data_IF_646683760115
#
_entry.id   IF_646683760115
#
_cell.length_a   1.000
_cell.length_b   1.000
_cell.length_c   1.000
_cell.angle_alpha   90.00
_cell.angle_beta   90.00
_cell.angle_gamma   90.00
#
_symmetry.space_group_name_H-M   'P 1'
#
loop_
_entity.id
_entity.type
_entity.pdbx_description
1 polymer ?
#
# COMPACT_ATOMS: atom_id res chain seq x y z
N UNK A 1 13.70 5.14 15.12
CA UNK A 1 13.14 4.20 16.29
C UNK A 1 12.66 3.21 15.50
N UNK A 2 12.85 2.08 15.83
CA UNK A 2 12.75 0.73 15.31
C UNK A 2 11.64 0.42 15.85
N UNK A 3 10.09 -0.33 15.99
CA UNK A 3 9.39 -0.78 16.75
C UNK A 3 8.64 -2.21 16.54
N UNK A 4 8.24 -3.11 17.35
CA UNK A 4 7.60 -4.61 17.30
C UNK A 4 6.85 -4.64 16.15
N UNK A 5 6.41 -5.37 15.55
CA UNK A 5 5.65 -6.20 14.67
C UNK A 5 4.24 -5.67 14.81
N UNK A 6 3.60 -5.97 16.48
CA UNK A 6 2.27 -5.84 16.62
C UNK A 6 2.43 -4.20 17.40
N UNK A 7 3.23 -3.65 17.61
CA UNK A 7 2.95 -2.26 17.67
C UNK A 7 2.44 -1.57 16.44
N UNK A 8 3.09 -1.96 15.15
CA UNK A 8 3.24 -1.00 13.81
C UNK A 8 1.93 -1.82 13.70
N UNK A 9 1.22 -3.11 13.84
CA UNK A 9 -0.28 -3.35 13.57
C UNK A 9 -0.82 -2.53 14.36
N UNK A 10 -0.66 -2.78 15.89
CA UNK A 10 -1.78 -1.62 16.44
C UNK A 10 -1.63 -0.26 16.15
N UNK A 11 -0.48 0.63 16.04
CA UNK A 11 -0.68 1.58 14.90
C UNK A 11 -1.17 2.13 13.64
N UNK A 12 -1.40 1.22 13.22
CA UNK A 12 -1.84 1.30 12.04
C UNK A 12 -3.36 1.00 11.95
N UNK A 13 -3.87 0.19 12.78
CA UNK A 13 -5.26 0.02 13.24
C UNK A 13 -5.89 1.44 13.78
N UNK A 14 -5.11 2.10 14.57
CA UNK A 14 -5.27 3.17 15.16
C UNK A 14 -5.35 4.52 14.15
N UNK A 15 -4.97 4.69 12.83
CA UNK A 15 -5.03 5.56 11.64
C UNK A 15 -3.53 6.29 11.96
N UNK A 16 -2.35 5.89 12.60
CA UNK A 16 -1.97 6.12 12.43
C UNK A 16 -0.63 5.90 11.11
N UNK A 17 0.75 6.60 10.69
CA UNK A 17 1.10 6.38 10.20
C UNK A 17 2.52 5.78 10.17
N UNK A 18 2.68 4.50 9.84
CA UNK A 18 4.13 3.87 9.85
C UNK A 18 5.09 4.05 8.86
N UNK A 19 6.59 3.46 8.80
CA UNK A 19 7.06 3.59 7.91
C UNK A 19 7.72 2.02 7.63
N UNK A 20 7.87 1.79 6.32
CA UNK A 20 7.56 0.45 6.74
C UNK A 20 9.07 -0.22 5.51
N UNK A 21 10.28 -1.21 6.07
CA UNK A 21 10.94 -1.16 4.61
C UNK A 21 10.68 -2.56 3.89
N UNK A 22 10.96 -2.23 1.93
CA UNK A 22 10.45 -2.80 1.38
C UNK A 22 11.73 -3.44 0.64
N UNK A 23 11.77 -4.16 -0.59
CA UNK A 23 12.93 -4.46 -1.47
C UNK A 23 13.01 -3.16 -1.94
N UNK A 24 12.54 -2.54 -1.96
CA UNK A 24 13.02 -1.35 -2.86
C UNK A 24 13.71 0.30 -2.08
N UNK A 25 12.67 0.67 -1.70
CA UNK A 25 12.80 1.90 -0.61
C UNK A 25 11.79 1.67 0.75
N UNK A 26 12.50 2.16 1.83
CA UNK A 26 10.90 2.48 3.07
C UNK A 26 10.08 3.79 2.12
N UNK A 27 8.52 2.86 2.45
CA UNK A 27 7.41 3.00 2.34
C UNK A 27 6.64 3.73 3.68
N UNK A 28 6.01 4.98 3.48
CA UNK A 28 5.36 5.43 4.54
C UNK A 28 3.62 5.23 4.36
N UNK A 29 3.42 3.91 5.17
CA UNK A 29 2.13 3.20 5.43
C UNK A 29 0.85 3.66 6.25
N UNK A 30 -0.28 3.72 5.54
CA UNK A 30 -1.18 3.80 6.46
C UNK A 30 -2.41 2.34 5.98
N UNK A 31 -3.07 3.05 6.74
CA UNK A 31 -4.11 1.50 6.38
C UNK A 31 -5.52 2.43 4.75
N UNK A 32 -5.05 1.80 3.95
CA UNK A 32 -5.92 2.53 2.68
C UNK A 32 -7.47 2.88 2.53
N UNK A 33 -7.86 1.87 3.65
CA UNK A 33 -9.41 2.14 3.24
C UNK A 33 -9.56 3.32 4.82
N UNK A 34 -8.76 4.04 5.35
CA UNK A 34 -8.73 5.31 5.99
C UNK A 34 -8.08 6.49 5.50
N UNK A 35 -9.31 7.39 5.20
CA UNK A 35 -9.35 8.78 4.50
C UNK A 35 -8.43 9.53 5.37
N UNK A 36 -8.68 9.50 6.86
CA UNK A 36 -8.30 10.50 7.93
C UNK A 36 -6.31 10.58 7.91
N UNK A 37 -6.27 8.52 8.29
CA UNK A 37 -4.63 8.47 7.75
C UNK A 37 -4.06 8.42 6.36
N UNK A 38 -4.66 8.52 5.19
CA UNK A 38 -4.00 8.95 3.85
C UNK A 38 -3.79 10.39 3.69
N UNK A 39 -4.95 11.47 4.35
CA UNK A 39 -4.11 12.60 4.58
C UNK A 39 -3.08 13.13 5.34
N UNK A 40 -2.63 12.12 6.18
CA UNK A 40 -1.85 12.11 7.36
C UNK A 40 -0.15 12.07 6.42
N UNK A 41 -0.17 10.68 5.84
CA UNK A 41 0.77 10.62 4.78
C UNK A 41 1.19 11.63 3.22
N UNK A 42 -0.39 12.56 3.12
CA UNK A 42 0.11 13.68 1.99
C UNK A 42 0.61 14.73 2.63
N UNK A 43 0.23 15.06 4.18
CA UNK A 43 0.95 16.41 5.27
C UNK A 43 2.37 16.01 5.77
N UNK A 44 2.72 14.55 5.94
CA UNK A 44 3.59 14.15 6.38
C UNK A 44 4.96 14.54 4.99
N UNK A 45 4.61 13.67 4.17
CA UNK A 45 5.34 13.84 3.12
C UNK A 45 5.68 15.12 1.96
N UNK A 46 4.67 16.55 2.51
CA UNK A 46 4.52 17.60 1.86
C UNK A 46 3.81 17.64 0.59
N UNK A 47 3.19 16.28 0.18
CA UNK A 47 3.25 15.89 -1.38
C UNK A 47 1.50 16.42 -1.80
N UNK A 48 1.25 16.77 -2.93
CA UNK A 48 0.39 17.10 -3.36
C UNK A 48 -1.05 15.94 -3.39
N UNK A 49 -1.70 16.22 -3.19
CA UNK A 49 -2.73 15.35 -3.18
C UNK A 49 -3.63 14.75 -3.80
N UNK A 50 -3.56 15.38 -5.37
CA UNK A 50 -3.75 14.56 -6.92
C UNK A 50 -2.49 13.87 -6.97
N UNK A 51 -1.37 13.30 -6.20
CA UNK A 51 -0.57 12.27 -6.71
C UNK A 51 -0.58 10.97 -6.28
N UNK A 52 -1.18 10.39 -6.56
CA UNK A 52 -1.98 8.64 -6.08
C UNK A 52 -0.40 8.37 -5.32
N UNK A 53 -1.24 7.42 -4.57
CA UNK A 53 -0.34 6.16 -3.46
C UNK A 53 -0.73 5.03 -3.83
N UNK A 54 0.54 3.73 -3.59
CA UNK A 54 0.33 2.71 -4.03
C UNK A 54 -0.48 2.09 -3.04
N UNK A 55 -1.69 1.27 -3.31
CA UNK A 55 -1.62 -0.03 -2.51
C UNK A 55 -1.12 -1.36 -2.63
N UNK A 56 -0.33 -1.90 -1.37
CA UNK A 56 -0.29 -2.79 -0.73
C UNK A 56 -0.73 -3.89 -0.58
N UNK A 57 -0.71 -5.28 -0.86
CA UNK A 57 -1.61 -6.31 -0.88
C UNK A 57 -0.43 -7.19 -0.73
N UNK A 58 -0.62 -8.47 0.26
CA UNK A 58 -0.16 -9.50 0.96
C UNK A 58 -0.74 -11.15 -0.34
N UNK A 59 -2.10 -10.95 -0.77
CA UNK A 59 -2.23 -11.83 -1.49
C UNK A 59 -3.22 -11.25 -2.88
N UNK A 60 -2.31 -12.00 -3.85
CA UNK A 60 -3.21 -11.66 -5.16
C UNK A 60 -4.94 -11.43 -5.23
N UNK A 61 -5.28 -12.79 -4.48
CA UNK A 61 -7.03 -11.98 -4.23
C UNK A 61 -7.29 -11.24 -3.49
N UNK A 62 -6.72 -10.42 -3.13
CA UNK A 62 -7.21 -8.80 -2.44
C UNK A 62 -7.32 -7.68 -3.68
N UNK A 63 -6.74 -8.03 -5.06
CA UNK A 63 -6.69 -6.80 -5.86
C UNK A 63 -8.44 -6.42 -6.36
N UNK A 64 -9.14 -8.05 -6.01
CA UNK A 64 -10.89 -7.43 -6.21
C UNK A 64 -11.17 -6.64 -5.33
N UNK A 65 -10.71 -6.37 -3.95
CA UNK A 65 -11.00 -5.48 -3.45
C UNK A 65 -10.93 -3.88 -3.74
N UNK A 66 -9.78 -4.06 -4.78
CA UNK A 66 -9.23 -2.51 -4.73
C UNK A 66 -9.18 -2.22 -6.23
N UNK A 67 -9.56 -3.22 -6.89
CA UNK A 67 -9.75 -2.78 -8.45
C UNK A 67 -11.04 -3.36 -9.54
N UNK A 68 -11.94 -2.63 -10.05
CA UNK A 68 -12.91 -3.42 -10.77
C UNK A 68 -12.62 -4.43 -11.62
N UNK A 69 -11.64 -4.42 -12.66
CA UNK A 69 -11.17 -5.07 -13.19
C UNK A 69 -9.50 -5.85 -13.03
N UNK A 70 -9.40 -6.99 -13.23
CA UNK A 70 -8.50 -7.73 -12.98
C UNK A 70 -7.91 -8.52 -14.40
N UNK A 71 -7.67 -8.10 -15.76
CA UNK A 71 -7.94 -8.90 -17.24
C UNK A 71 -6.94 -10.08 -16.53
N UNK A 72 -7.23 -10.80 -17.91
CA UNK A 72 -5.73 -11.87 -18.09
C UNK A 72 -4.61 -11.40 -18.40
N UNK A 73 -4.59 -10.70 -18.82
CA UNK A 73 -3.05 -10.03 -19.14
C UNK A 73 -1.97 -9.47 -17.55
N UNK A 74 -2.90 -9.28 -16.42
CA UNK A 74 -2.13 -8.40 -15.58
C UNK A 74 -2.30 -9.47 -14.40
N UNK A 75 -3.32 -10.76 -14.57
CA UNK A 75 -3.10 -11.32 -13.89
C UNK A 75 -1.71 -12.43 -14.42
N UNK A 76 -1.19 -12.53 -15.83
CA UNK A 76 -0.44 -13.74 -16.05
C UNK A 76 0.88 -12.61 -15.69
N UNK A 77 0.80 -11.23 -15.10
CA UNK A 77 2.18 -10.75 -15.04
C UNK A 77 2.74 -10.31 -13.49
N UNK A 78 1.38 -10.48 -12.69
CA UNK A 78 0.96 -10.40 -10.93
C UNK A 78 1.60 -11.48 -10.75
N UNK A 79 1.03 -12.92 -11.21
CA UNK A 79 1.52 -14.01 -11.10
C UNK A 79 3.18 -14.38 -11.46
N UNK A 80 3.89 -13.87 -12.04
CA UNK A 80 5.09 -13.84 -12.39
C UNK A 80 6.28 -12.76 -11.90
N UNK A 81 5.70 -11.80 -11.26
CA UNK A 81 6.26 -11.03 -10.65
C UNK A 81 6.29 -10.71 -9.01
N UNK A 82 4.91 -10.78 -8.79
CA UNK A 82 4.61 -10.83 -7.47
C UNK A 82 4.82 -12.28 -6.55
N UNK A 83 5.48 -12.08 -5.19
CA UNK A 83 5.46 -10.72 -4.51
C UNK A 83 7.30 -9.77 -5.40
N UNK A 84 7.29 -8.62 -5.22
CA UNK A 84 8.42 -8.26 -6.32
C UNK A 84 7.63 -6.87 -6.44
N UNK A 85 9.47 -6.08 -6.55
CA UNK A 85 9.00 -4.97 -7.61
C UNK A 85 8.39 -4.60 -8.68
N UNK A 86 6.99 -4.71 -8.62
CA UNK A 86 6.45 -4.62 -9.77
C UNK A 86 5.13 -4.29 -9.95
N UNK A 87 4.79 -3.14 -9.97
CA UNK A 87 2.68 -1.98 -9.60
C UNK A 87 2.34 -2.98 -10.94
N UNK A 88 0.97 -2.65 -10.63
CA UNK A 88 -0.13 -2.65 -11.52
C UNK A 88 -1.18 -1.15 -11.89
N UNK A 89 -1.08 -0.96 -12.52
CA UNK A 89 -1.85 0.63 -12.45
C UNK A 89 -3.38 -0.34 -13.33
N UNK A 90 -4.38 -0.55 -11.90
CA UNK A 90 -5.78 -1.15 -12.71
C UNK A 90 -7.17 -0.46 -12.76
N UNK A 91 -8.13 -0.59 -13.29
CA UNK A 91 -9.32 0.52 -13.40
C UNK A 91 -9.99 -0.36 -11.76
#
# INVERSE_FOLDING_TARGET
MRIHLEQAITMLKQGKVVAIPTETVYGLAADATNDAALKQIYAIKQRPFHNPLIVHIADMHQVTHWAAEFPPLAQKLAKAFWPGPFTLVLP
#
